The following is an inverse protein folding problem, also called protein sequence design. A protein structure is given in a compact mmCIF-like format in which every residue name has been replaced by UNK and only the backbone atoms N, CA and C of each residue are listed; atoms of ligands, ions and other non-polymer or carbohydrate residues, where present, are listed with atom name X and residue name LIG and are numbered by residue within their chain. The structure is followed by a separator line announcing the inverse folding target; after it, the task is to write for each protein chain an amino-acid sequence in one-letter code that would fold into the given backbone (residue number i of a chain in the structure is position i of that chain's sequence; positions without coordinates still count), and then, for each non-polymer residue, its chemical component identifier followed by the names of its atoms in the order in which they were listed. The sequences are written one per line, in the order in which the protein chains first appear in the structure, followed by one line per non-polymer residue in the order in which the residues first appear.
data_IF_844191132857
#
_entry.id   IF_844191132857
#
_cell.length_a   1.000
_cell.length_b   1.000
_cell.length_c   1.000
_cell.angle_alpha   90.00
_cell.angle_beta   90.00
_cell.angle_gamma   90.00
#
_symmetry.space_group_name_H-M   'P 1'
#
loop_
_entity.id
_entity.type
_entity.pdbx_description
1 polymer ?
#
# COMPACT_ATOMS: atom_id res chain seq x y z
N UNK A 1 -14.71 -22.44 -22.83
CA UNK A 1 -15.10 -22.33 -21.28
C UNK A 1 -13.55 -23.63 -20.74
N UNK A 2 -13.00 -22.97 -19.96
CA UNK A 2 -11.92 -23.69 -18.83
C UNK A 2 -11.62 -22.56 -17.87
N UNK A 3 -12.27 -22.14 -17.21
CA UNK A 3 -11.66 -21.26 -15.55
C UNK A 3 -10.95 -22.24 -15.11
N UNK A 4 -9.71 -22.86 -14.66
CA UNK A 4 -9.16 -23.20 -13.02
C UNK A 4 -8.41 -22.69 -13.21
N UNK A 5 -7.63 -21.62 -12.44
CA UNK A 5 -8.10 -21.76 -10.78
C UNK A 5 -6.29 -21.71 -10.22
N UNK A 6 -5.25 -20.73 -9.35
CA UNK A 6 -4.90 -20.89 -9.00
C UNK A 6 -4.33 -19.16 -8.35
N UNK A 7 -5.69 -19.79 -7.64
CA UNK A 7 -5.76 -18.68 -6.02
C UNK A 7 -5.04 -18.85 -5.47
N UNK A 8 -3.99 -19.08 -5.29
CA UNK A 8 -2.70 -19.26 -4.15
C UNK A 8 -2.86 -18.17 -3.11
N UNK A 9 -3.80 -19.45 -2.18
CA UNK A 9 -4.19 -19.04 -0.60
C UNK A 9 -3.05 -18.61 0.14
N UNK A 10 -3.11 -17.28 0.83
CA UNK A 10 -2.36 -17.04 1.91
C UNK A 10 -2.80 -16.83 2.86
N UNK A 11 -2.83 -18.53 3.44
CA UNK A 11 -3.16 -19.37 4.67
C UNK A 11 -2.15 -18.85 5.98
N UNK A 12 -2.55 -17.51 6.95
CA UNK A 12 -1.79 -17.73 8.11
C UNK A 12 -2.66 -18.90 8.77
N UNK A 13 -1.12 -20.62 8.41
CA UNK A 13 -1.55 -21.32 9.57
C UNK A 13 -1.06 -21.49 11.13
N UNK A 14 -2.56 -21.29 11.76
CA UNK A 14 -2.07 -21.63 13.33
C UNK A 14 -3.80 -21.47 13.51
N UNK A 15 -3.92 -22.80 14.45
CA UNK A 15 -5.06 -23.02 14.49
C UNK A 15 -4.56 -22.60 16.01
N UNK A 16 -5.93 -22.33 16.94
CA UNK A 16 -6.04 -22.29 18.13
C UNK A 16 -4.45 -20.91 19.37
N UNK A 17 -4.52 -19.84 18.19
CA UNK A 17 -3.76 -18.80 19.39
C UNK A 17 -4.62 -18.11 19.22
N UNK A 18 -5.26 -17.02 20.15
CA UNK A 18 -6.02 -15.49 19.93
C UNK A 18 -4.80 -14.78 19.97
N UNK A 19 -3.65 -14.70 19.24
CA UNK A 19 -2.67 -13.55 18.78
C UNK A 19 -3.01 -13.21 17.49
N UNK A 20 -4.43 -12.41 17.15
CA UNK A 20 -4.35 -11.65 15.98
C UNK A 20 -3.35 -11.61 15.67
N UNK A 21 -3.16 -11.78 13.90
CA UNK A 21 -1.90 -11.75 13.02
C UNK A 21 -2.27 -10.07 12.88
N UNK A 22 -1.20 -9.25 12.72
CA UNK A 22 -1.85 -7.89 13.08
C UNK A 22 -1.31 -7.06 11.14
N UNK A 23 -0.76 -8.56 10.33
CA UNK A 23 -0.92 -8.52 9.12
C UNK A 23 -1.44 -9.83 8.79
N UNK A 24 -2.44 -9.14 8.17
CA UNK A 24 -3.54 -10.13 7.60
C UNK A 24 -3.02 -10.41 5.87
N UNK A 25 -2.97 -10.15 5.03
CA UNK A 25 -1.94 -9.62 3.84
C UNK A 25 -0.65 -9.43 3.72
N UNK A 26 0.55 -10.26 3.69
CA UNK A 26 1.66 -10.05 4.04
C UNK A 26 2.29 -9.52 2.44
N UNK A 27 1.91 -9.73 1.52
CA UNK A 27 2.25 -8.89 0.39
C UNK A 27 1.04 -8.19 -0.49
N UNK A 28 0.74 -7.15 0.00
CA UNK A 28 0.15 -5.90 -0.24
C UNK A 28 0.58 -5.83 -1.70
N UNK A 29 -0.72 -5.83 -2.70
CA UNK A 29 -0.75 -4.86 -4.29
C UNK A 29 -1.55 -4.83 -4.64
N UNK A 30 -1.38 -3.72 -5.44
CA UNK A 30 -2.63 -3.01 -6.04
C UNK A 30 -3.37 -3.60 -7.23
N UNK A 31 -4.46 -3.86 -6.99
CA UNK A 31 -5.33 -4.80 -8.15
C UNK A 31 -6.36 -3.42 -8.28
N UNK A 32 -6.37 -2.81 -9.51
CA UNK A 32 -7.23 -2.01 -9.78
C UNK A 32 -9.08 -2.27 -9.82
N UNK A 33 -9.82 -1.54 -9.36
CA UNK A 33 -11.20 -1.61 -9.62
C UNK A 33 -11.32 -2.10 -11.08
N UNK A 34 -12.53 -2.68 -11.56
CA UNK A 34 -12.58 -2.80 -12.87
C UNK A 34 -13.07 -1.99 -13.49
N UNK A 35 -12.59 -1.47 -14.78
CA UNK A 35 -12.71 -0.17 -15.20
C UNK A 35 -13.46 0.01 -16.69
N UNK A 36 -13.82 0.82 -16.59
CA UNK A 36 -14.40 0.78 -18.30
C UNK A 36 -13.86 2.05 -19.20
N UNK A 37 -13.14 2.31 -19.04
CA UNK A 37 -12.73 3.66 -19.56
C UNK A 37 -10.89 3.34 -19.70
N UNK A 38 -10.84 4.00 -20.38
CA UNK A 38 -8.46 3.90 -20.82
C UNK A 38 -8.02 5.33 -19.92
N UNK A 39 -7.24 5.16 -19.35
CA UNK A 39 -6.45 5.46 -18.69
C UNK A 39 -5.82 7.16 -19.44
N UNK A 40 -5.97 8.33 -19.06
CA UNK A 40 -4.73 9.10 -19.36
C UNK A 40 -3.27 8.75 -19.38
N UNK A 41 -2.67 8.85 -20.68
CA UNK A 41 -1.43 8.75 -20.57
C UNK A 41 -0.37 8.98 -19.49
N UNK A 42 -0.42 9.83 -18.76
CA UNK A 42 -0.04 10.76 -17.61
C UNK A 42 -0.35 9.74 -16.67
N UNK A 43 -1.33 9.32 -16.08
CA UNK A 43 -1.88 8.50 -15.10
C UNK A 43 -1.17 7.18 -14.75
N UNK A 44 -1.09 6.46 -16.31
CA UNK A 44 -0.69 5.53 -16.60
C UNK A 44 1.30 5.58 -16.66
N UNK A 45 1.71 6.68 -16.69
CA UNK A 45 3.20 6.69 -16.57
C UNK A 45 3.40 7.24 -15.23
N UNK A 46 2.72 7.82 -14.03
CA UNK A 46 2.51 8.03 -12.87
C UNK A 46 2.29 6.62 -12.10
N UNK A 47 1.67 5.98 -12.10
CA UNK A 47 1.54 4.00 -11.33
C UNK A 47 2.48 3.47 -12.22
N UNK A 48 3.33 3.65 -13.36
CA UNK A 48 4.31 2.62 -13.78
C UNK A 48 5.84 3.21 -12.57
N UNK A 49 6.28 5.24 -12.18
CA UNK A 49 7.05 5.43 -11.94
C UNK A 49 6.84 5.40 -10.45
N UNK A 50 5.79 5.08 -9.89
CA UNK A 50 5.07 4.67 -8.55
C UNK A 50 5.72 3.33 -8.70
N UNK A 51 5.54 2.40 -9.38
CA UNK A 51 6.17 0.69 -9.09
C UNK A 51 7.44 0.59 -9.45
N UNK A 52 8.07 1.84 -10.30
CA UNK A 52 9.50 1.12 -10.46
C UNK A 52 10.32 1.92 -9.16
N UNK A 53 10.00 3.00 -8.68
CA UNK A 53 10.35 3.72 -7.50
C UNK A 53 10.64 3.27 -6.16
N UNK A 54 10.03 2.58 -5.45
CA UNK A 54 9.65 1.71 -4.39
C UNK A 54 9.44 3.00 -3.26
N UNK A 55 8.49 3.84 -3.53
CA UNK A 55 8.42 4.76 -2.51
C UNK A 55 8.61 4.73 -1.33
N UNK A 56 8.18 3.36 -0.64
CA UNK A 56 8.72 3.05 0.65
C UNK A 56 10.28 3.02 1.08
N UNK A 57 11.35 3.29 0.12
CA UNK A 57 12.47 4.05 0.62
C UNK A 57 12.98 5.15 0.26
N UNK A 58 12.21 5.84 0.40
CA UNK A 58 12.33 7.64 -0.17
C UNK A 58 12.47 7.69 1.94
N UNK A 59 13.48 8.80 1.79
CA UNK A 59 14.33 8.98 2.79
C UNK A 59 13.09 10.23 3.66
N UNK A 60 12.38 10.35 3.47
CA UNK A 60 11.51 11.18 4.30
C UNK A 60 10.68 9.53 5.40
N UNK A 61 10.62 8.83 4.93
CA UNK A 61 10.17 7.71 5.89
C UNK A 61 11.08 6.99 6.74
N UNK A 62 12.53 7.41 6.87
CA UNK A 62 13.44 7.12 7.93
C UNK A 62 14.11 8.25 8.94
N UNK A 63 14.36 9.65 7.93
CA UNK A 63 14.56 10.69 8.32
C UNK A 63 13.71 11.64 9.51
N UNK A 64 13.77 11.07 11.01
CA UNK A 64 13.07 11.69 12.37
C UNK A 64 13.98 12.19 12.92
N UNK A 65 14.11 13.89 12.92
CA UNK A 65 14.49 15.07 13.58
C UNK A 65 14.06 14.76 15.45
N UNK A 66 14.98 14.37 16.14
CA UNK A 66 14.51 14.41 17.58
C UNK A 66 15.49 15.21 17.89
N UNK A 67 14.37 16.83 18.51
CA UNK A 67 15.41 17.76 19.33
C UNK A 67 14.84 17.17 20.98
N UNK A 68 15.84 17.26 21.48
CA UNK A 68 16.35 17.15 22.60
C UNK A 68 15.77 18.28 23.79
N UNK A 69 15.51 18.07 25.04
CA UNK A 69 15.46 19.65 25.76
C UNK A 69 15.64 20.35 25.75
N UNK A 70 17.44 20.03 25.80
CA UNK A 70 18.89 20.82 25.91
C UNK A 70 19.22 21.29 24.54
N UNK A 71 18.21 20.76 23.68
CA UNK A 71 18.70 21.76 22.35
C UNK A 71 19.51 21.08 20.81
N UNK A 72 19.91 19.76 21.75
CA UNK A 72 20.79 18.90 21.26
C UNK A 72 20.02 18.15 20.06
N UNK A 73 20.26 17.97 18.20
CA UNK A 73 19.89 17.47 17.91
C UNK A 73 20.11 16.04 17.49
N UNK A 74 19.18 15.16 17.63
CA UNK A 74 19.86 13.40 17.51
C UNK A 74 19.35 12.97 16.06
N UNK A 75 19.91 12.99 14.73
CA UNK A 75 19.71 12.19 13.90
C UNK A 75 18.88 10.70 14.33
N UNK A 76 17.77 10.83 14.03
CA UNK A 76 17.09 9.01 14.34
C UNK A 76 16.33 8.04 13.32
N UNK A 77 17.44 7.73 12.65
CA UNK A 77 17.36 6.87 11.44
C UNK A 77 16.29 5.59 12.07
N UNK A 78 14.89 5.82 11.92
CA UNK A 78 14.44 4.52 12.10
C UNK A 78 13.93 3.38 10.71
N UNK A 79 14.51 2.71 10.69
CA UNK A 79 14.07 1.62 9.55
C UNK A 79 12.26 1.45 9.55
N UNK A 80 11.67 1.21 8.72
CA UNK A 80 10.46 1.34 8.59
C UNK A 80 10.18 -0.28 8.39
N UNK A 81 9.19 -1.40 9.07
CA UNK A 81 9.32 -2.57 8.72
C UNK A 81 8.77 -2.72 7.54
N UNK A 82 8.96 -4.53 7.27
CA UNK A 82 8.88 -4.40 5.79
C UNK A 82 7.68 -4.88 4.94
N UNK A 83 6.46 -4.90 6.67
CA UNK A 83 4.97 -5.51 5.91
C UNK A 83 4.33 -3.38 5.43
N UNK A 84 5.10 -2.62 6.63
CA UNK A 84 4.63 -1.11 5.92
C UNK A 84 5.08 -0.90 4.91
N UNK A 85 6.10 -0.98 4.61
CA UNK A 85 7.34 -0.71 3.34
C UNK A 85 6.36 -1.36 2.01
N UNK A 86 5.93 -2.47 2.28
CA UNK A 86 5.04 -3.52 0.98
C UNK A 86 3.46 -2.32 0.97
N UNK A 87 2.68 -2.26 2.27
CA UNK A 87 1.77 -1.71 2.11
C UNK A 87 1.90 0.16 1.72
N UNK A 88 3.03 0.79 1.75
CA UNK A 88 3.21 1.97 1.52
C UNK A 88 3.67 1.84 -0.18
N UNK A 89 4.27 0.93 -0.56
CA UNK A 89 4.57 0.57 -2.06
C UNK A 89 2.95 0.60 -2.78
N UNK A 90 2.24 -0.45 -2.20
CA UNK A 90 0.99 -0.87 -2.75
C UNK A 90 0.02 0.47 -2.56
N UNK A 91 -0.17 1.17 -1.63
CA UNK A 91 -1.32 2.14 -1.45
C UNK A 91 -0.58 3.82 -2.61
N UNK A 92 0.88 3.92 -2.85
CA UNK A 92 1.06 5.13 -3.39
C UNK A 92 1.01 4.30 -4.98
N UNK A 93 0.99 3.51 -5.68
CA UNK A 93 0.65 2.91 -6.83
C UNK A 93 -0.92 3.46 -7.00
N UNK A 94 -1.64 2.95 -6.00
CA UNK A 94 -3.18 2.92 -5.68
C UNK A 94 -3.60 4.45 -5.77
N UNK A 95 -2.96 5.29 -5.30
CA UNK A 95 -3.36 6.70 -5.30
C UNK A 95 -2.92 7.63 -6.73
N UNK A 96 -1.58 6.31 -7.21
CA UNK A 96 -1.39 7.61 -8.71
C UNK A 96 -2.14 6.98 -9.47
N UNK A 97 -3.15 6.05 -9.83
CA UNK A 97 -3.91 5.47 -10.09
C UNK A 97 -5.13 6.17 -10.05
N UNK A 98 -5.39 6.43 -9.20
CA UNK A 98 -6.82 7.47 -8.90
C UNK A 98 -6.18 9.09 -8.81
N UNK A 99 -5.57 9.37 -8.87
CA UNK A 99 -5.22 10.69 -8.96
C UNK A 99 -6.22 11.48 -10.24
N UNK A 100 -7.02 12.37 -9.80
CA UNK A 100 -7.58 13.65 -10.49
C UNK A 100 -6.34 14.66 -11.13
N UNK A 101 -6.23 14.59 -11.96
CA UNK A 101 -4.52 15.81 -12.26
C UNK A 101 -5.18 17.05 -12.29
N UNK A 102 -6.43 17.07 -12.57
CA UNK A 102 -6.94 18.65 -12.23
C UNK A 102 -7.16 19.01 -11.15
N UNK A 103 -7.19 18.59 -10.19
CA UNK A 103 -7.89 18.80 -8.78
C UNK A 103 -6.39 18.36 -7.73
N UNK A 104 -6.00 17.35 -8.28
CA UNK A 104 -4.88 16.85 -7.70
C UNK A 104 -4.86 16.67 -6.40
N UNK A 105 -6.12 15.68 -6.64
CA UNK A 105 -6.86 14.71 -5.13
C UNK A 105 -6.97 13.28 -5.80
N UNK A 106 -6.79 12.41 -4.88
CA UNK A 106 -7.16 11.05 -5.43
C UNK A 106 -8.71 10.56 -4.73
N UNK A 107 -9.44 10.62 -5.82
CA UNK A 107 -10.89 10.02 -5.96
C UNK A 107 -11.01 8.87 -5.33
N UNK A 108 -10.86 8.64 -4.17
CA UNK A 108 -10.99 7.37 -3.63
C UNK A 108 -11.14 7.14 -2.16
N UNK A 109 -11.60 6.59 -1.36
CA UNK A 109 -11.62 6.85 0.10
C UNK A 109 -10.60 5.57 0.11
N UNK A 110 -10.32 6.10 1.98
CA UNK A 110 -8.89 4.95 2.11
C UNK A 110 -9.49 3.94 2.32
N UNK A 111 -10.79 3.86 2.75
CA UNK A 111 -11.09 2.38 2.82
C UNK A 111 -11.38 1.63 1.56
N UNK A 112 -11.40 2.05 0.05
CA UNK A 112 -11.52 1.51 -0.96
C UNK A 112 -9.96 1.68 -1.01
N UNK A 113 -8.96 1.89 -1.21
CA UNK A 113 -7.51 2.19 -1.18
C UNK A 113 -7.35 1.22 -0.58
N UNK A 114 -7.66 0.90 1.00
CA UNK A 114 -6.64 -0.14 1.49
C UNK A 114 -7.78 -1.94 1.23
N UNK A 115 -8.71 -1.80 0.52
CA UNK A 115 -9.64 -3.14 -0.26
C UNK A 115 -8.94 -3.23 -1.53
N UNK A 116 -8.26 -2.50 -3.01
CA UNK A 116 -7.91 -2.14 -3.37
C UNK A 116 -6.60 -3.02 -3.41
N UNK A 117 -5.87 -2.75 -2.27
CA UNK A 117 -4.74 -2.83 -2.01
C UNK A 117 -4.48 -4.29 -1.14
N UNK A 118 -5.39 -4.95 -0.66
CA UNK A 118 -5.47 -6.38 0.29
C UNK A 118 -4.84 -5.35 1.16
N UNK A 119 -5.61 -4.81 2.14
CA UNK A 119 -5.07 -4.36 3.16
C UNK A 119 -5.98 -4.26 4.43
N UNK A 120 -7.21 -4.49 3.74
CA UNK A 120 -8.39 -4.78 4.41
C UNK A 120 -8.43 -6.16 6.05
N UNK A 121 -8.78 -5.95 6.91
CA UNK A 121 -8.72 -6.61 7.93
C UNK A 121 -9.93 -7.56 8.11
N UNK A 122 -11.27 -7.30 7.52
CA UNK A 122 -12.54 -7.60 7.33
C UNK A 122 -13.05 -8.67 6.12
N UNK A 123 -13.19 -10.03 6.93
CA UNK A 123 -13.18 -11.13 6.16
C UNK A 123 -14.46 -10.76 4.72
N UNK A 124 -15.20 -9.98 5.16
CA UNK A 124 -16.70 -10.05 4.27
C UNK A 124 -16.72 -8.65 3.24
N UNK A 125 -15.51 -8.54 3.19
CA UNK A 125 -15.65 -7.16 1.73
C UNK A 125 -14.94 -7.77 0.71
N UNK A 126 -15.32 -9.14 0.76
CA UNK A 126 -14.58 -9.53 -0.86
C UNK A 126 -15.98 -9.96 -2.12
#
# INVERSE_FOLDING_TARGET
MSEMLLTNQYKCHTPFSLRRCYVYNPHPTYIPPKETSNKPAIIKALTKAARAARPSRHEAWYTTISVKKNGDIKNFIKRLNEHRARAIDALIVAMSDRLNIISGKVEASVEQLANWCGLSTDVNDH
#
